data_IF_114478177266
#
_entry.id   IF_114478177266
#
_cell.length_a   1.000
_cell.length_b   1.000
_cell.length_c   1.000
_cell.angle_alpha   90.00
_cell.angle_beta   90.00
_cell.angle_gamma   90.00
#
_symmetry.space_group_name_H-M   'P 1'
#
loop_
_entity.id
_entity.type
_entity.pdbx_description
1 polymer ?
#
# COMPACT_ATOMS: atom_id res chain seq x y z
N UNK A 1 38.32 -28.41 9.03
CA UNK A 1 38.26 -27.93 10.68
C UNK A 1 38.46 -27.00 10.57
N UNK A 2 37.52 -25.83 11.13
CA UNK A 2 37.53 -24.48 11.00
C UNK A 2 38.84 -23.83 11.92
N UNK A 3 39.59 -22.83 10.91
CA UNK A 3 40.65 -21.99 11.52
C UNK A 3 40.29 -21.44 13.00
N UNK A 4 40.73 -21.63 13.54
CA UNK A 4 40.98 -20.76 14.71
C UNK A 4 41.85 -19.34 14.69
N UNK A 5 41.60 -18.23 14.53
CA UNK A 5 41.70 -17.54 14.43
C UNK A 5 42.01 -16.22 15.51
N UNK A 6 43.29 -15.14 16.36
CA UNK A 6 43.04 -14.24 17.37
C UNK A 6 43.18 -13.05 16.23
N UNK A 7 42.07 -11.75 16.46
CA UNK A 7 42.25 -10.39 16.48
C UNK A 7 42.55 -9.64 17.37
N UNK A 8 43.78 -8.60 17.05
CA UNK A 8 43.85 -7.67 17.80
C UNK A 8 42.99 -7.03 17.46
N UNK A 9 42.77 -5.90 19.09
CA UNK A 9 42.21 -5.15 19.16
C UNK A 9 42.19 -3.89 18.17
N UNK A 10 41.19 -3.11 17.15
CA UNK A 10 41.62 -2.45 16.42
C UNK A 10 41.91 -3.13 14.87
N UNK A 11 41.73 -4.12 14.84
CA UNK A 11 42.30 -4.61 13.58
C UNK A 11 40.70 -4.99 12.44
N UNK A 12 41.05 -5.15 11.62
CA UNK A 12 39.49 -5.42 10.59
C UNK A 12 40.18 -6.67 10.24
N UNK A 13 38.69 -7.59 10.09
CA UNK A 13 38.78 -8.79 9.44
C UNK A 13 38.53 -8.48 8.15
N UNK A 14 37.44 -7.79 7.45
CA UNK A 14 37.48 -7.58 6.32
C UNK A 14 36.78 -6.54 5.80
N UNK A 15 37.05 -5.77 4.74
CA UNK A 15 36.39 -4.81 4.31
C UNK A 15 35.22 -4.85 3.58
N UNK A 16 33.87 -3.88 3.54
CA UNK A 16 33.42 -3.70 2.49
C UNK A 16 33.87 -3.69 0.95
N UNK A 17 32.75 -4.55 0.19
CA UNK A 17 33.33 -4.84 -1.30
C UNK A 17 34.45 -5.59 -1.47
N UNK A 18 35.02 -6.70 -0.50
CA UNK A 18 35.68 -7.56 -0.33
C UNK A 18 35.33 -8.72 -1.13
N UNK A 19 35.86 -9.16 -1.84
CA UNK A 19 35.17 -10.61 -2.23
C UNK A 19 35.78 -11.84 -1.36
N UNK A 20 34.81 -12.13 -0.73
CA UNK A 20 34.82 -13.36 0.58
C UNK A 20 34.13 -14.38 0.33
N UNK A 21 34.87 -15.50 0.52
CA UNK A 21 34.21 -17.02 0.30
C UNK A 21 34.23 -17.57 2.35
N UNK A 22 34.57 -16.95 3.15
CA UNK A 22 35.13 -17.16 4.22
C UNK A 22 33.71 -16.74 5.14
N UNK A 23 33.58 -17.69 6.04
CA UNK A 23 32.51 -17.35 6.88
C UNK A 23 33.06 -17.22 8.71
N UNK A 24 32.53 -16.54 9.20
CA UNK A 24 32.74 -16.36 10.60
C UNK A 24 31.95 -16.34 11.85
N UNK A 25 32.61 -17.21 13.18
CA UNK A 25 32.06 -17.21 14.01
C UNK A 25 32.74 -16.15 15.64
N UNK A 26 32.13 -15.39 15.98
CA UNK A 26 32.70 -14.85 16.89
C UNK A 26 32.68 -16.06 17.83
N UNK A 27 33.83 -16.23 19.17
CA UNK A 27 33.53 -17.39 19.96
C UNK A 27 34.29 -16.30 21.19
N UNK A 28 34.73 -15.36 21.25
CA UNK A 28 34.96 -14.30 22.50
C UNK A 28 35.96 -13.20 21.56
N UNK A 29 34.99 -11.88 22.61
CA UNK A 29 35.92 -10.85 22.20
C UNK A 29 34.68 -9.51 21.29
N UNK A 30 34.84 -8.52 20.84
CA UNK A 30 33.76 -7.37 20.27
C UNK A 30 34.14 -7.51 18.98
N UNK A 31 32.93 -7.85 18.02
CA UNK A 31 32.85 -7.08 16.43
C UNK A 31 32.06 -6.19 16.48
N UNK A 32 32.02 -5.46 15.38
CA UNK A 32 31.56 -4.20 15.06
C UNK A 32 31.31 -4.40 13.39
N UNK A 33 30.44 -4.24 13.12
CA UNK A 33 29.99 -4.59 11.47
C UNK A 33 29.43 -3.27 11.10
N UNK A 34 30.16 -2.41 10.20
CA UNK A 34 30.04 -1.13 9.64
C UNK A 34 30.01 -0.81 8.24
N UNK A 35 28.73 -0.63 7.90
CA UNK A 35 27.68 -0.43 6.68
C UNK A 35 27.61 1.36 6.71
N UNK A 36 27.09 1.70 5.25
CA UNK A 36 26.38 2.43 4.97
C UNK A 36 25.08 2.62 4.28
N UNK A 37 24.57 3.10 5.06
CA UNK A 37 22.65 3.30 4.30
C UNK A 37 22.89 3.78 2.77
N UNK A 38 22.47 2.98 1.68
CA UNK A 38 22.84 3.62 0.46
C UNK A 38 22.24 4.88 0.01
N UNK A 39 20.80 4.90 0.76
CA UNK A 39 19.47 6.05 0.64
C UNK A 39 20.28 7.20 1.27
N UNK A 40 20.09 7.17 2.71
CA UNK A 40 20.55 8.29 3.94
C UNK A 40 21.81 8.85 3.92
N UNK A 41 22.91 7.80 3.98
CA UNK A 41 23.99 8.24 3.20
C UNK A 41 24.71 7.61 5.37
N UNK A 42 23.92 7.56 5.79
CA UNK A 42 23.94 7.17 7.50
C UNK A 42 24.60 6.03 7.42
N UNK A 43 25.95 5.95 8.67
CA UNK A 43 26.74 5.17 8.99
C UNK A 43 25.91 3.98 10.22
N UNK A 44 25.96 2.59 9.46
CA UNK A 44 24.91 1.71 10.42
C UNK A 44 26.29 0.97 11.08
N UNK A 45 25.84 0.25 12.55
CA UNK A 45 26.74 -0.18 13.02
C UNK A 45 26.28 -1.38 13.97
N UNK A 46 26.29 -2.36 13.28
CA UNK A 46 25.79 -3.83 13.91
C UNK A 46 27.05 -4.54 15.03
N UNK A 47 26.66 -4.84 16.13
CA UNK A 47 27.35 -5.68 17.27
C UNK A 47 27.29 -6.65 17.12
N UNK A 48 28.47 -7.85 16.85
CA UNK A 48 28.40 -9.19 17.03
C UNK A 48 28.07 -9.69 17.90
N UNK A 49 27.43 -10.69 18.50
CA UNK A 49 27.27 -11.62 19.90
C UNK A 49 28.39 -12.50 19.92
N UNK A 50 28.31 -13.20 20.98
CA UNK A 50 29.29 -14.26 21.03
C UNK A 50 28.49 -15.18 20.47
N UNK A 51 28.87 -16.53 19.56
CA UNK A 51 27.95 -17.42 18.79
C UNK A 51 27.59 -17.10 17.82
N UNK A 52 27.41 -15.60 17.54
CA UNK A 52 26.63 -15.22 15.78
C UNK A 52 27.82 -15.41 15.10
N UNK A 53 26.67 -15.75 14.01
CA UNK A 53 27.77 -15.58 12.35
C UNK A 53 27.69 -14.52 11.85
N UNK A 54 28.84 -13.95 11.20
CA UNK A 54 28.69 -13.04 10.30
C UNK A 54 29.38 -13.38 9.06
N UNK A 55 29.37 -12.18 7.88
CA UNK A 55 30.25 -12.27 6.49
C UNK A 55 29.31 -14.09 5.87
N UNK A 56 27.90 -14.57 6.42
CA UNK A 56 27.49 -15.63 5.96
C UNK A 56 27.02 -14.88 3.93
N UNK A 57 26.34 -13.87 4.37
CA UNK A 57 25.01 -13.56 3.11
C UNK A 57 25.99 -13.23 1.55
N UNK A 58 27.64 -12.73 2.01
CA UNK A 58 28.14 -12.50 0.86
C UNK A 58 28.80 -13.83 0.58
N UNK A 59 29.23 -14.48 1.22
CA UNK A 59 30.09 -16.12 1.38
C UNK A 59 28.85 -16.77 0.69
N UNK A 60 27.91 -17.09 0.82
CA UNK A 60 26.69 -17.83 0.61
C UNK A 60 26.52 -17.70 -0.98
N UNK A 61 26.27 -16.05 -1.37
CA UNK A 61 25.74 -15.67 -2.33
C UNK A 61 26.91 -15.65 -3.14
N UNK A 62 28.08 -15.44 -3.21
CA UNK A 62 29.00 -15.02 -3.80
C UNK A 62 29.24 -13.39 -4.51
N UNK A 63 28.52 -12.62 -3.36
CA UNK A 63 29.03 -11.13 -3.82
C UNK A 63 30.17 -10.74 -2.77
N UNK A 64 30.10 -9.25 -3.03
CA UNK A 64 31.12 -8.56 -2.50
C UNK A 64 30.78 -8.42 -0.90
N UNK A 65 31.27 -7.93 0.33
CA UNK A 65 31.34 -7.89 1.72
C UNK A 65 30.72 -6.77 1.23
N UNK A 66 29.23 -6.94 2.24
CA UNK A 66 28.33 -5.57 2.39
C UNK A 66 28.29 -4.72 3.25
N UNK A 67 29.33 -4.77 4.29
CA UNK A 67 29.91 -4.27 5.44
C UNK A 67 31.67 -4.36 6.09
N UNK A 68 32.07 -3.58 6.72
CA UNK A 68 33.46 -3.90 7.18
C UNK A 68 33.32 -4.21 8.56
N UNK A 69 34.36 -5.38 9.03
CA UNK A 69 33.75 -5.93 10.09
C UNK A 69 35.50 -5.47 10.98
N UNK A 70 34.89 -4.77 12.36
CA UNK A 70 36.42 -4.36 13.11
C UNK A 70 36.25 -4.75 13.82
N UNK A 71 37.50 -4.95 14.92
CA UNK A 71 37.34 -5.42 16.06
C UNK A 71 37.77 -4.89 17.20
N UNK A 72 36.60 -4.30 17.83
CA UNK A 72 37.35 -3.39 18.90
C UNK A 72 37.52 -4.18 20.48
N UNK A 73 38.27 -4.99 20.88
CA UNK A 73 38.47 -5.60 21.37
C UNK A 73 39.31 -7.22 21.28
N UNK A 74 39.99 -7.26 21.42
CA UNK A 74 40.80 -8.51 21.38
C UNK A 74 39.77 -9.85 21.01
N UNK A 75 39.58 -10.59 20.23
CA UNK A 75 38.52 -11.00 19.46
C UNK A 75 38.89 -12.57 19.11
N UNK A 76 38.52 -13.74 19.24
CA UNK A 76 38.52 -15.46 18.87
C UNK A 76 37.42 -15.23 18.07
N UNK A 77 38.35 -15.85 16.62
CA UNK A 77 37.10 -15.72 15.33
C UNK A 77 37.58 -17.17 14.98
N UNK A 78 36.51 -17.94 14.68
CA UNK A 78 36.46 -19.43 14.12
C UNK A 78 36.26 -18.82 12.70
N UNK A 79 37.09 -19.62 11.31
CA UNK A 79 36.47 -19.13 10.03
C UNK A 79 36.57 -20.74 9.61
N UNK A 80 35.55 -20.47 8.58
CA UNK A 80 34.92 -21.78 7.57
C UNK A 80 34.96 -21.15 5.91
N UNK A 81 35.54 -22.24 5.61
CA UNK A 81 34.89 -22.23 4.02
C UNK A 81 33.56 -22.52 3.61
N UNK A 82 32.59 -21.91 2.43
CA UNK A 82 31.45 -22.74 2.77
C UNK A 82 31.13 -24.41 2.65
N UNK A 83 31.61 -25.08 2.16
CA UNK A 83 31.96 -26.37 2.40
C UNK A 83 31.87 -26.84 4.22
N UNK A 84 32.56 -26.48 4.35
CA UNK A 84 33.02 -26.88 6.15
C UNK A 84 31.56 -26.25 6.83
N UNK A 85 31.17 -24.77 6.49
CA UNK A 85 29.96 -24.26 6.48
C UNK A 85 28.53 -24.97 6.89
N UNK A 86 28.74 -25.98 6.06
CA UNK A 86 27.52 -26.64 5.07
C UNK A 86 27.55 -27.56 6.17
N UNK A 87 28.72 -28.49 6.01
CA UNK A 87 28.53 -30.06 6.94
C UNK A 87 28.53 -29.68 8.13
N UNK A 88 28.69 -28.19 9.52
CA UNK A 88 28.49 -27.55 10.41
C UNK A 88 26.97 -27.90 10.38
N UNK A 89 26.30 -27.08 9.25
CA UNK A 89 24.82 -26.61 9.56
C UNK A 89 24.08 -28.29 9.61
N UNK A 90 25.01 -29.24 8.67
CA UNK A 90 24.02 -30.53 8.67
C UNK A 90 24.39 -31.28 9.97
N UNK A 91 25.72 -31.12 10.16
CA UNK A 91 25.98 -32.03 11.72
C UNK A 91 25.34 -31.53 12.99
N UNK A 92 24.58 -30.21 12.76
CA UNK A 92 23.68 -29.23 14.09
C UNK A 92 22.08 -28.98 12.94
N UNK A 93 21.07 -29.40 13.06
CA UNK A 93 20.22 -28.66 12.55
C UNK A 93 19.32 -27.59 13.56
N UNK A 94 20.24 -27.44 14.96
CA UNK A 94 19.17 -26.80 15.71
C UNK A 94 19.80 -25.42 15.33
N UNK A 95 21.28 -25.04 14.58
CA UNK A 95 21.86 -23.87 14.03
C UNK A 95 20.77 -23.48 12.49
N UNK A 96 20.14 -24.53 11.88
CA UNK A 96 19.42 -24.24 11.07
C UNK A 96 18.24 -23.47 11.20
N UNK A 97 17.61 -24.03 12.10
CA UNK A 97 16.23 -23.53 12.83
C UNK A 97 16.32 -22.00 13.22
N UNK A 98 17.64 -21.87 14.34
CA UNK A 98 18.05 -20.24 14.48
C UNK A 98 17.93 -19.71 13.69
N UNK A 99 18.89 -19.62 12.67
CA UNK A 99 19.14 -18.75 11.17
C UNK A 99 17.84 -18.69 10.56
N UNK A 100 16.92 -19.60 10.73
CA UNK A 100 15.86 -19.59 10.02
C UNK A 100 14.85 -18.12 10.30
N UNK A 101 14.77 -18.38 11.92
CA UNK A 101 14.03 -17.77 12.22
C UNK A 101 14.55 -16.32 12.48
N UNK A 102 16.03 -16.14 12.57
CA UNK A 102 16.31 -14.73 12.84
C UNK A 102 15.97 -14.36 10.98
N UNK A 103 16.37 -15.27 10.15
CA UNK A 103 15.99 -14.73 8.89
C UNK A 103 14.66 -14.36 8.32
N UNK A 104 13.84 -14.72 9.04
CA UNK A 104 12.30 -14.32 8.84
C UNK A 104 12.34 -13.04 9.18
N UNK A 105 12.31 -13.47 10.92
CA UNK A 105 12.57 -11.70 11.70
C UNK A 105 13.22 -10.60 10.81
N UNK A 106 14.20 -10.69 10.28
CA UNK A 106 14.77 -9.46 9.49
C UNK A 106 14.05 -9.06 8.09
N UNK A 107 13.53 -10.39 7.52
CA UNK A 107 12.16 -9.99 6.35
C UNK A 107 11.18 -9.22 6.87
N UNK A 108 10.54 -9.48 7.56
CA UNK A 108 9.40 -8.61 8.74
C UNK A 108 9.73 -7.31 8.64
N UNK A 109 11.16 -7.34 9.12
CA UNK A 109 11.61 -5.65 8.95
C UNK A 109 12.05 -4.98 7.95
N UNK A 110 12.11 -5.51 7.21
CA UNK A 110 12.13 -4.85 5.85
C UNK A 110 11.19 -5.00 5.12
N UNK A 111 10.14 -5.67 5.58
CA UNK A 111 8.48 -5.43 4.81
C UNK A 111 8.58 -4.18 5.45
N UNK A 112 8.30 -3.99 6.88
CA UNK A 112 7.90 -3.08 7.83
C UNK A 112 8.31 -1.70 7.39
N UNK A 113 9.64 -1.34 7.20
CA UNK A 113 10.58 -0.35 6.32
C UNK A 113 10.27 0.01 5.14
N UNK A 114 9.72 -0.89 3.77
CA UNK A 114 9.38 -0.75 3.21
C UNK A 114 7.37 0.02 3.15
N UNK A 115 7.54 -0.53 3.55
CA UNK A 115 5.77 -0.25 3.91
C UNK A 115 5.65 0.94 4.61
N UNK A 116 6.62 1.60 5.74
CA UNK A 116 7.20 2.88 6.06
C UNK A 116 7.01 3.98 5.23
N UNK A 117 8.42 3.82 4.27
CA UNK A 117 8.76 4.44 3.00
C UNK A 117 7.87 4.69 1.87
N UNK A 118 7.11 3.77 1.92
CA UNK A 118 6.03 3.80 0.52
C UNK A 118 4.89 4.91 0.83
N UNK A 119 5.03 5.09 2.96
CA UNK A 119 3.74 5.37 3.60
C UNK A 119 4.41 7.15 3.65
N UNK A 120 5.47 7.02 3.95
CA UNK A 120 5.71 9.08 4.33
C UNK A 120 5.66 10.13 2.92
N UNK A 121 5.93 9.65 2.06
CA UNK A 121 5.96 10.37 0.37
C UNK A 121 4.49 11.37 0.23
N UNK A 122 3.23 10.82 0.85
CA UNK A 122 2.19 11.68 1.20
C UNK A 122 1.19 11.82 2.29
N UNK A 123 2.11 13.26 2.58
CA UNK A 123 1.50 14.05 3.67
C UNK A 123 1.24 15.35 2.93
N UNK A 124 0.52 15.11 2.10
CA UNK A 124 0.23 16.01 0.99
C UNK A 124 -1.45 15.32 1.30
N UNK A 125 -2.21 15.93 1.81
CA UNK A 125 -3.80 15.40 1.67
C UNK A 125 -4.12 14.84 0.08
N UNK A 126 -4.34 13.63 -0.19
CA UNK A 126 -4.15 13.22 -1.87
C UNK A 126 -5.53 14.16 -1.95
N UNK A 127 -7.00 14.42 -1.65
CA UNK A 127 -7.88 14.78 -2.16
C UNK A 127 -7.54 16.42 -2.56
N UNK A 128 -6.40 17.21 -1.64
CA UNK A 128 -6.10 18.33 -1.68
C UNK A 128 -5.19 18.54 -2.77
N UNK A 129 -4.34 17.27 -3.35
CA UNK A 129 -3.14 17.57 -3.98
C UNK A 129 -4.12 17.47 -5.10
N UNK A 130 -5.07 16.93 -5.41
CA UNK A 130 -5.71 16.10 -7.03
C UNK A 130 -6.34 17.26 -6.87
N UNK A 131 -7.17 17.87 -6.47
CA UNK A 131 -7.67 19.20 -6.61
C UNK A 131 -6.78 20.70 -7.55
N UNK A 132 -5.92 20.39 -6.69
CA UNK A 132 -4.78 21.45 -6.92
C UNK A 132 -4.05 21.43 -8.26
N UNK A 133 -3.99 20.10 -8.32
CA UNK A 133 -3.64 19.83 -9.57
C UNK A 133 -4.88 20.49 -10.85
N UNK A 134 -5.76 19.91 -10.94
CA UNK A 134 -6.79 20.60 -11.63
C UNK A 134 -6.98 21.98 -11.56
N UNK A 135 -7.14 22.77 -10.62
CA UNK A 135 -6.85 24.36 -10.48
C UNK A 135 -5.50 24.87 -11.21
N UNK A 136 -4.79 24.57 -11.21
CA UNK A 136 -3.12 24.22 -12.44
C UNK A 136 -3.66 24.27 -13.43
N UNK A 137 -4.28 23.40 -13.84
CA UNK A 137 -4.40 23.28 -15.23
C UNK A 137 -5.29 24.38 -16.08
N UNK A 138 -6.54 24.68 -15.04
CA UNK A 138 -7.47 25.37 -15.35
C UNK A 138 -6.89 27.40 -15.95
N UNK A 139 -5.91 27.57 -14.45
CA UNK A 139 -5.91 28.49 -14.56
C UNK A 139 -4.44 28.87 -15.47
N UNK A 140 -4.04 28.21 -16.15
CA UNK A 140 -2.99 28.02 -17.29
C UNK A 140 -4.19 28.00 -18.47
N UNK A 141 -5.43 27.80 -18.57
CA UNK A 141 -6.06 27.72 -19.73
C UNK A 141 -6.17 25.84 -20.65
N UNK A 142 -5.19 25.46 -19.89
CA UNK A 142 -4.97 23.82 -20.54
C UNK A 142 -6.25 23.34 -19.89
N UNK A 143 -7.31 23.63 -20.87
CA UNK A 143 -8.60 22.95 -20.27
C UNK A 143 -9.07 21.45 -20.44
N UNK A 144 -8.32 20.59 -21.54
CA UNK A 144 -8.16 19.03 -21.46
C UNK A 144 -7.32 18.58 -20.83
N UNK A 145 -6.45 19.31 -20.08
CA UNK A 145 -6.00 18.20 -18.43
C UNK A 145 -6.61 18.79 -17.51
N UNK A 146 -7.10 20.54 -17.38
CA UNK A 146 -8.54 20.78 -16.37
C UNK A 146 -9.34 19.83 -16.43
N UNK A 147 -10.03 19.41 -17.69
CA UNK A 147 -11.09 18.10 -17.07
C UNK A 147 -10.84 16.95 -16.88
N UNK A 148 -9.27 16.06 -17.16
CA UNK A 148 -9.06 15.05 -17.00
C UNK A 148 -9.08 15.23 -15.19
N UNK A 149 -8.15 16.22 -14.65
CA UNK A 149 -8.04 16.26 -13.16
C UNK A 149 -9.08 16.25 -12.23
N UNK A 150 -10.16 17.32 -12.76
CA UNK A 150 -11.19 17.44 -11.62
C UNK A 150 -12.27 15.98 -12.15
N UNK A 151 -12.29 15.90 -13.40
CA UNK A 151 -13.33 14.04 -13.16
C UNK A 151 -12.23 12.99 -12.88
N UNK A 152 -11.19 13.04 -12.72
CA UNK A 152 -10.30 11.80 -11.89
C UNK A 152 -10.72 12.52 -9.84
N UNK A 153 -10.54 13.97 -9.74
CA UNK A 153 -11.47 14.15 -8.43
C UNK A 153 -12.90 13.77 -8.40
N UNK A 154 -13.71 14.10 -8.94
CA UNK A 154 -14.88 13.96 -8.96
C UNK A 154 -15.37 12.35 -8.42
N UNK A 155 -14.59 11.46 -9.29
CA UNK A 155 -14.69 10.14 -9.04
C UNK A 155 -13.99 9.66 -7.96
N UNK A 156 -12.90 10.12 -7.31
CA UNK A 156 -12.42 9.62 -5.99
C UNK A 156 -12.98 10.29 -4.76
N UNK A 157 -13.15 11.33 -4.80
CA UNK A 157 -13.62 12.21 -4.12
C UNK A 157 -15.10 13.12 -4.36
N UNK A 158 -16.38 12.48 -4.79
CA UNK A 158 -17.47 12.60 -4.82
C UNK A 158 -17.73 13.51 -3.81
N UNK A 159 -17.55 13.27 -2.27
CA UNK A 159 -18.21 13.93 -1.09
C UNK A 159 -17.08 14.59 -0.33
N UNK A 160 -15.56 15.03 -1.73
CA UNK A 160 -14.58 15.61 -0.90
C UNK A 160 -15.61 16.89 -0.45
N UNK A 161 -14.17 17.96 0.45
CA UNK A 161 -14.44 19.11 0.49
C UNK A 161 -13.97 20.09 -0.64
N UNK A 162 -13.88 19.57 -1.51
CA UNK A 162 -13.81 20.67 -3.47
C UNK A 162 -14.48 19.76 -4.30
N UNK A 163 -15.69 19.03 -3.96
CA UNK A 163 -15.95 18.59 -4.96
C UNK A 163 -17.32 18.75 -5.96
N UNK A 164 -18.03 20.27 -4.91
CA UNK A 164 -18.89 21.40 -5.49
C UNK A 164 -17.75 21.87 -6.29
N UNK A 165 -16.99 22.85 -6.40
CA UNK A 165 -15.65 23.69 -6.80
C UNK A 165 -15.27 23.13 -7.97
N UNK A 166 -14.90 21.52 -7.98
CA UNK A 166 -14.37 20.35 -9.22
C UNK A 166 -15.67 20.48 -10.15
N UNK A 167 -16.79 20.33 -9.47
CA UNK A 167 -17.67 19.70 -10.55
C UNK A 167 -18.02 21.44 -11.74
N UNK A 168 -17.96 22.38 -10.61
CA UNK A 168 -18.28 23.42 -11.14
C UNK A 168 -16.85 24.34 -12.22
N UNK A 169 -15.69 24.07 -12.08
CA UNK A 169 -14.47 23.91 -13.18
C UNK A 169 -14.40 23.19 -13.86
N UNK A 170 -15.17 21.93 -13.73
CA UNK A 170 -14.88 20.75 -14.25
C UNK A 170 -16.11 21.44 -16.05
N UNK A 171 -17.80 22.08 -15.70
CA UNK A 171 -18.25 22.56 -16.27
C UNK A 171 -17.69 24.12 -16.97
N UNK A 172 -16.91 24.14 -16.54
CA UNK A 172 -16.53 26.11 -17.11
C UNK A 172 -15.43 25.62 -18.15
N UNK A 173 -14.20 23.99 -17.46
CA UNK A 173 -13.34 23.82 -18.87
C UNK A 173 -14.18 23.26 -19.81
N UNK A 174 -15.05 22.32 -19.69
CA UNK A 174 -15.52 21.58 -20.72
C UNK A 174 -16.18 22.80 -21.71
N UNK A 175 -17.06 23.81 -21.22
CA UNK A 175 -16.98 25.25 -22.20
C UNK A 175 -16.19 25.59 -22.91
N UNK A 176 -14.61 25.82 -22.00
CA UNK A 176 -13.40 25.86 -22.48
C UNK A 176 -13.16 24.86 -23.69
N UNK A 177 -13.16 23.85 -23.64
CA UNK A 177 -12.63 23.03 -24.58
C UNK A 177 -13.27 22.66 -25.91
N UNK A 178 -14.73 23.11 -26.12
CA UNK A 178 -15.92 23.30 -26.81
C UNK A 178 -15.79 24.41 -28.18
N UNK A 179 -15.01 25.84 -27.02
CA UNK A 179 -14.47 27.00 -27.64
C UNK A 179 -13.24 26.79 -28.38
N UNK A 180 -11.84 26.28 -27.60
CA UNK A 180 -10.56 25.58 -28.48
C UNK A 180 -10.56 24.98 -29.91
N UNK A 181 -11.66 23.53 -29.77
CA UNK A 181 -11.57 22.88 -30.56
C UNK A 181 -12.22 23.66 -32.04
N UNK A 182 -13.20 24.81 -32.24
CA UNK A 182 -13.53 25.46 -33.17
C UNK A 182 -12.02 26.00 -33.54
N UNK A 183 -10.96 26.50 -32.49
CA UNK A 183 -9.99 27.18 -33.39
C UNK A 183 -8.63 26.86 -32.89
N UNK A 184 -8.09 25.75 -33.02
CA UNK A 184 -6.85 25.22 -32.73
C UNK A 184 -6.49 23.96 -33.90
N UNK A 185 -6.08 24.27 -35.16
CA UNK A 185 -5.30 23.61 -36.42
C UNK A 185 -4.64 24.92 -35.90
N UNK A 186 -2.93 24.28 -35.63
CA UNK A 186 -1.81 24.99 -35.25
C UNK A 186 -1.35 25.15 -33.93
N UNK A 187 -0.31 24.12 -33.32
CA UNK A 187 0.60 24.17 -32.77
C UNK A 187 1.14 23.52 -31.53
N UNK A 188 2.13 22.52 -31.58
CA UNK A 188 2.58 22.05 -30.70
C UNK A 188 4.11 23.15 -29.68
N UNK A 189 4.50 22.65 -28.14
CA UNK A 189 5.49 22.87 -28.33
C UNK A 189 5.57 22.14 -26.46
N UNK A 190 6.32 21.38 -26.24
CA UNK A 190 6.78 20.55 -25.57
C UNK A 190 6.52 20.94 -23.89
N UNK A 191 6.73 19.44 -23.13
CA UNK A 191 6.34 19.13 -21.86
C UNK A 191 7.43 17.97 -21.67
N UNK A 192 7.81 17.27 -20.25
CA UNK A 192 9.05 16.13 -20.76
C UNK A 192 8.21 15.05 -20.58
N UNK A 193 8.50 13.69 -21.62
CA UNK A 193 8.55 12.35 -21.28
C UNK A 193 9.00 11.79 -20.21
N UNK A 194 8.09 11.19 -18.85
CA UNK A 194 8.39 10.54 -18.04
C UNK A 194 6.85 9.59 -17.18
N UNK A 195 6.58 8.98 -17.43
CA UNK A 195 5.10 8.47 -16.91
C UNK A 195 3.81 8.61 -17.76
N UNK A 196 3.33 7.13 -18.08
CA UNK A 196 2.42 6.94 -18.97
C UNK A 196 1.33 7.92 -19.27
N UNK A 197 1.08 8.25 -20.45
CA UNK A 197 0.06 9.54 -21.07
C UNK A 197 -1.13 9.10 -20.49
N UNK A 198 -1.73 10.40 -19.97
CA UNK A 198 -2.72 10.11 -19.84
C UNK A 198 -3.15 10.11 -20.76
N UNK A 199 -3.68 9.05 -21.36
CA UNK A 199 -4.92 9.25 -22.37
C UNK A 199 -5.63 10.13 -21.81
N UNK A 200 -5.80 11.19 -22.76
CA UNK A 200 -7.20 12.33 -22.80
C UNK A 200 -8.23 11.65 -22.09
N UNK A 201 -9.35 12.01 -21.16
CA UNK A 201 -10.43 11.81 -20.69
C UNK A 201 -11.18 11.66 -21.56
N UNK A 202 -11.94 9.58 -22.05
CA UNK A 202 -12.77 10.06 -23.43
C UNK A 202 -13.69 10.23 -22.90
N UNK A 203 -14.98 11.08 -24.07
CA UNK A 203 -16.20 12.04 -23.51
C UNK A 203 -16.96 10.58 -22.15
N UNK A 204 -16.69 9.27 -22.38
CA UNK A 204 -17.23 8.25 -21.13
C UNK A 204 -16.47 8.47 -19.87
N UNK A 205 -15.23 8.78 -20.11
CA UNK A 205 -14.64 8.90 -18.49
C UNK A 205 -15.43 10.19 -17.85
N UNK A 206 -15.84 11.12 -18.36
CA UNK A 206 -15.74 12.70 -18.55
C UNK A 206 -17.37 12.18 -17.70
N UNK A 207 -18.57 11.11 -18.65
CA UNK A 207 -19.74 10.76 -18.34
C UNK A 207 -20.08 10.15 -16.81
N UNK A 208 -18.85 9.27 -16.80
CA UNK A 208 -18.74 8.60 -15.84
C UNK A 208 -18.60 8.85 -14.24
N UNK A 209 -17.54 10.33 -14.45
CA UNK A 209 -17.30 11.43 -13.46
C UNK A 209 -18.18 12.21 -13.16
N UNK A 210 -19.31 12.70 -13.73
CA UNK A 210 -20.87 13.10 -13.26
C UNK A 210 -21.86 12.33 -12.96
N UNK A 211 -21.72 11.32 -13.30
CA UNK A 211 -22.41 10.15 -13.11
C UNK A 211 -22.02 9.85 -11.40
N UNK A 212 -21.45 10.02 -10.75
CA UNK A 212 -20.67 8.96 -10.08
C UNK A 212 -20.21 10.23 -8.97
N UNK A 213 -20.40 11.55 -9.29
CA UNK A 213 -20.87 12.83 -8.40
C UNK A 213 -22.41 12.61 -8.27
N UNK A 214 -23.15 12.28 -9.33
CA UNK A 214 -24.63 12.60 -9.26
C UNK A 214 -25.24 11.60 -8.23
N UNK A 215 -24.69 10.57 -8.29
CA UNK A 215 -25.09 8.82 -7.47
C UNK A 215 -25.11 9.31 -6.54
N UNK A 216 -23.33 9.85 -5.92
CA UNK A 216 -23.09 10.20 -4.57
C UNK A 216 -24.30 11.31 -3.89
N UNK A 217 -24.48 12.31 -4.33
CA UNK A 217 -25.19 13.34 -3.97
C UNK A 217 -26.34 12.90 -3.73
N UNK A 218 -27.33 11.65 -4.57
CA UNK A 218 -28.41 11.04 -4.37
C UNK A 218 -28.17 10.13 -2.86
N UNK A 219 -27.07 9.37 -3.06
CA UNK A 219 -27.05 8.56 -1.59
C UNK A 219 -27.00 9.41 -0.14
N UNK A 220 -26.31 10.30 -0.35
CA UNK A 220 -26.52 11.47 0.33
C UNK A 220 -27.85 12.19 0.89
N UNK A 221 -28.42 11.89 -0.10
CA UNK A 221 -29.74 12.32 0.36
C UNK A 221 -30.75 11.06 0.54
N UNK A 222 -30.49 10.28 0.61
CA UNK A 222 -31.00 9.02 1.33
C UNK A 222 -31.64 8.18 -0.15
N UNK A 223 -31.93 8.79 -1.31
CA UNK A 223 -32.71 8.45 -2.51
C UNK A 223 -31.64 6.83 -2.79
N UNK A 224 -31.27 6.08 -2.24
CA UNK A 224 -30.24 4.98 -2.69
C UNK A 224 -30.91 3.93 -3.79
N UNK A 225 -32.03 4.05 -3.97
CA UNK A 225 -33.00 3.86 -5.04
C UNK A 225 -32.41 4.20 -6.33
N UNK A 226 -32.08 5.08 -6.08
CA UNK A 226 -32.03 6.38 -7.56
C UNK A 226 -30.39 5.97 -8.10
N UNK A 227 -29.86 6.41 -6.40
CA UNK A 227 -28.08 6.50 -7.32
C UNK A 227 -28.20 5.21 -7.13
N UNK A 228 -28.86 3.74 -6.46
CA UNK A 228 -27.98 2.64 -7.34
C UNK A 228 -28.26 2.11 -9.00
N UNK A 229 -29.51 2.87 -9.53
CA UNK A 229 -29.30 2.89 -10.81
C UNK A 229 -28.50 3.40 -12.03
N UNK A 230 -27.84 4.37 -11.25
CA UNK A 230 -26.61 5.22 -11.92
C UNK A 230 -25.76 4.15 -11.76
N UNK A 231 -25.26 4.07 -10.36
CA UNK A 231 -24.33 3.08 -10.28
C UNK A 231 -23.87 1.86 -10.88
N UNK A 232 -25.23 0.87 -11.18
CA UNK A 232 -25.14 -0.29 -12.12
C UNK A 232 -24.78 0.83 -13.80
N UNK A 233 -25.12 1.24 -13.99
CA UNK A 233 -25.00 1.82 -15.67
C UNK A 233 -23.14 2.05 -15.58
N UNK A 234 -22.48 3.05 -14.57
CA UNK A 234 -21.56 3.21 -14.47
C UNK A 234 -20.51 2.01 -14.53
N UNK A 235 -21.01 0.93 -13.63
CA UNK A 235 -20.35 -0.83 -13.51
C UNK A 235 -20.61 -1.24 -15.19
N UNK A 236 -21.80 -0.57 -15.54
CA UNK A 236 -22.27 -1.95 -16.89
C UNK A 236 -20.95 -0.74 -18.23
N UNK A 237 -20.63 0.28 -18.01
CA UNK A 237 -20.48 1.19 -19.08
C UNK A 237 -18.45 0.80 -19.37
N UNK A 238 -17.95 -0.25 -18.69
CA UNK A 238 -16.72 -0.72 -18.54
C UNK A 238 -15.54 0.60 -18.94
N UNK A 239 -16.03 1.83 -17.72
CA UNK A 239 -14.83 2.34 -17.35
C UNK A 239 -13.78 1.17 -16.61
N UNK A 240 -12.64 2.56 -16.83
CA UNK A 240 -11.17 1.82 -15.92
C UNK A 240 -11.19 0.58 -14.96
N UNK A 241 -10.69 -0.08 -14.60
CA UNK A 241 -11.25 -1.18 -13.71
C UNK A 241 -10.96 -0.70 -12.18
N UNK A 242 -10.11 0.74 -12.00
CA UNK A 242 -10.55 1.37 -11.02
C UNK A 242 -11.86 1.88 -10.35
N UNK A 243 -12.09 2.51 -11.67
CA UNK A 243 -13.58 3.34 -11.59
C UNK A 243 -14.55 2.39 -11.54
N UNK A 244 -14.55 0.91 -11.77
CA UNK A 244 -15.16 -0.26 -11.75
C UNK A 244 -15.33 -0.75 -10.42
N UNK A 245 -14.67 -1.12 -10.03
CA UNK A 245 -14.23 -0.87 -8.55
C UNK A 245 -15.11 -0.67 -7.55
N UNK A 246 -15.13 0.99 -7.68
CA UNK A 246 -15.45 1.71 -6.80
C UNK A 246 -16.93 1.90 -7.01
N UNK A 247 -17.39 1.96 -7.90
CA UNK A 247 -18.89 1.81 -8.56
C UNK A 247 -19.65 0.31 -7.67
N UNK A 248 -19.12 -0.49 -8.19
CA UNK A 248 -19.60 -1.64 -7.43
C UNK A 248 -19.54 -1.92 -6.22
N UNK A 249 -18.49 -1.35 -5.48
CA UNK A 249 -18.92 -0.99 -4.12
C UNK A 249 -19.98 0.10 -3.83
N UNK A 250 -19.77 1.27 -4.38
CA UNK A 250 -21.18 1.48 -4.01
C UNK A 250 -22.49 1.34 -4.02
N UNK A 251 -22.42 0.28 -5.32
CA UNK A 251 -23.52 -0.62 -5.33
C UNK A 251 -23.88 -0.99 -4.20
N UNK A 252 -22.88 -1.92 -3.20
CA UNK A 252 -22.76 -2.70 -2.66
C UNK A 252 -23.49 -2.15 -1.12
N UNK A 253 -23.23 -0.90 -1.13
CA UNK A 253 -23.34 -0.19 -0.07
C UNK A 253 -25.00 0.48 -0.40
N UNK A 254 -25.04 0.73 -1.61
CA UNK A 254 -26.87 1.08 -2.00
C UNK A 254 -27.85 0.04 -1.48
N UNK A 255 -27.42 -1.43 -1.45
CA UNK A 255 -28.14 -2.59 -2.05
C UNK A 255 -28.09 -2.72 -0.40
N UNK A 256 -27.01 -2.78 0.25
CA UNK A 256 -27.24 -2.74 2.11
C UNK A 256 -28.34 -1.78 2.69
N UNK A 257 -28.13 0.01 2.00
CA UNK A 257 -29.29 0.45 2.23
C UNK A 257 -30.72 0.35 2.51
N UNK A 258 -30.58 -0.51 1.23
CA UNK A 258 -31.90 -1.01 0.64
C UNK A 258 -32.34 -1.97 1.04
N UNK A 259 -32.13 -3.25 2.02
CA UNK A 259 -32.11 -4.09 2.64
C UNK A 259 -32.15 -5.23 1.33
N UNK A 260 -31.52 -5.17 0.33
CA UNK A 260 -30.97 -6.18 -0.92
C UNK A 260 -29.94 -6.78 0.13
N UNK A 261 -29.74 -7.40 1.08
CA UNK A 261 -28.73 -7.83 2.02
C UNK A 261 -27.85 -8.97 1.08
N UNK A 262 -28.72 -10.00 0.11
CA UNK A 262 -27.79 -11.07 -0.90
C UNK A 262 -27.05 -10.47 -2.09
N UNK A 263 -27.61 -9.46 -2.55
CA UNK A 263 -27.13 -9.19 -3.64
C UNK A 263 -25.77 -7.95 -3.05
N UNK A 264 -26.22 -7.54 -2.16
CA UNK A 264 -24.87 -6.48 -1.37
C UNK A 264 -23.59 -7.51 -1.20
N UNK A 265 -23.98 -8.52 -0.58
CA UNK A 265 -22.87 -10.01 -0.41
C UNK A 265 -21.81 -10.35 -1.53
N UNK A 266 -22.77 -10.12 -2.52
CA UNK A 266 -22.43 -10.71 -3.58
C UNK A 266 -21.37 -9.46 -4.51
N UNK A 267 -21.60 -8.94 -4.60
CA UNK A 267 -21.59 -7.18 -5.19
C UNK A 267 -19.58 -6.74 -4.44
N UNK A 268 -20.42 -6.78 -3.00
CA UNK A 268 -18.89 -6.57 -2.13
C UNK A 268 -17.89 -7.56 -2.06
N UNK A 269 -18.05 -9.10 -1.97
CA UNK A 269 -17.22 -9.68 -2.08
C UNK A 269 -16.57 -9.39 -3.54
N UNK A 270 -17.48 -9.72 -4.60
CA UNK A 270 -16.78 -9.54 -6.08
C UNK A 270 -15.86 -8.25 -5.98
N UNK A 271 -16.15 -7.13 -5.49
CA UNK A 271 -14.77 -6.11 -5.15
C UNK A 271 -13.84 -6.61 -4.29
N UNK A 272 -13.70 -7.28 -3.04
CA UNK A 272 -12.79 -7.83 -2.37
C UNK A 272 -11.61 -9.25 -3.12
N UNK A 273 -12.52 -10.05 -3.77
CA UNK A 273 -11.79 -10.61 -4.90
C UNK A 273 -11.00 -9.91 -6.08
N UNK A 274 -11.97 -9.39 -6.75
CA UNK A 274 -10.92 -8.54 -7.91
C UNK A 274 -10.25 -7.34 -7.79
N UNK A 275 -10.21 -6.94 -6.45
CA UNK A 275 -9.67 -5.43 -6.24
C UNK A 275 -8.81 -5.72 -4.69
N UNK A 276 -8.06 -6.61 -4.15
CA UNK A 276 -7.84 -6.60 -2.74
C UNK A 276 -7.06 -5.87 -2.01
N UNK A 277 -6.78 -4.75 -3.22
CA UNK A 277 -5.53 -3.12 -2.59
C UNK A 277 -7.02 -1.90 -2.89
N UNK A 278 -8.31 -2.57 -2.66
CA UNK A 278 -9.36 -1.59 -2.44
C UNK A 278 -9.16 -0.11 -1.91
N UNK A 279 -9.13 0.65 -2.19
CA UNK A 279 -8.89 2.05 -0.55
C UNK A 279 -10.62 1.77 0.83
N UNK A 280 -11.19 1.38 0.03
CA UNK A 280 -12.48 0.84 1.04
C UNK A 280 -12.58 -0.49 1.42
N UNK A 281 -11.76 -1.14 0.98
CA UNK A 281 -11.41 -2.76 1.29
C UNK A 281 -11.91 -2.69 3.24
N UNK A 282 -11.74 -2.19 3.52
CA UNK A 282 -12.41 -2.17 5.16
C UNK A 282 -13.81 -2.02 5.44
N UNK A 283 -14.18 -0.89 4.95
CA UNK A 283 -15.50 -0.24 4.83
C UNK A 283 -16.82 -1.51 4.41
N UNK A 284 -15.64 -2.25 2.77
CA UNK A 284 -16.77 -3.73 2.38
C UNK A 284 -16.59 -4.45 3.08
N UNK A 285 -15.88 -4.97 3.91
CA UNK A 285 -16.15 -5.48 4.80
C UNK A 285 -16.86 -5.89 6.22
N UNK A 286 -17.36 -4.33 6.21
CA UNK A 286 -17.79 -3.55 7.68
C UNK A 286 -19.46 -3.87 6.79
N UNK A 287 -19.55 -3.44 5.66
CA UNK A 287 -20.77 -3.97 4.96
C UNK A 287 -21.67 -5.00 4.34
N UNK A 288 -20.88 -6.58 4.29
CA UNK A 288 -20.87 -7.54 4.41
C UNK A 288 -21.07 -7.70 6.05
N UNK A 289 -20.56 -7.62 6.90
CA UNK A 289 -20.76 -7.91 8.41
C UNK A 289 -22.35 -7.08 8.56
N UNK A 290 -22.87 -6.19 8.28
CA UNK A 290 -24.10 -5.40 7.97
C UNK A 290 -25.09 -6.16 7.58
N UNK A 291 -24.63 -6.55 6.74
CA UNK A 291 -25.97 -7.50 5.87
C UNK A 291 -25.88 -8.55 6.24
N UNK A 292 -24.97 -9.24 6.47
CA UNK A 292 -25.15 -10.63 7.43
C UNK A 292 -26.05 -10.37 8.89
N UNK A 293 -26.04 -9.34 9.56
CA UNK A 293 -26.79 -8.54 10.83
C UNK A 293 -28.11 -8.61 10.46
N UNK A 294 -28.23 -7.93 8.90
CA UNK A 294 -29.56 -7.63 8.50
C UNK A 294 -30.37 -9.24 8.47
N UNK A 295 -29.59 -9.73 8.01
CA UNK A 295 -30.28 -11.11 7.50
C UNK A 295 -30.28 -12.03 9.21
N UNK A 296 -30.17 -11.17 10.23
CA UNK A 296 -30.31 -12.23 11.67
C UNK A 296 -29.25 -13.08 11.59
N UNK A 297 -28.36 -13.20 11.00
CA UNK A 297 -27.41 -14.33 11.02
C UNK A 297 -25.79 -13.40 11.55
N UNK A 298 -25.80 -13.47 13.11
CA UNK A 298 -25.15 -12.77 13.98
C UNK A 298 -23.72 -13.09 14.06
N UNK A 299 -23.60 -14.31 13.68
CA UNK A 299 -22.14 -15.29 14.09
C UNK A 299 -21.88 -15.20 12.63
N UNK A 300 -22.12 -14.76 11.48
CA UNK A 300 -21.21 -14.22 10.53
C UNK A 300 -20.60 -12.44 10.28
N UNK A 301 -21.94 -12.00 11.18
CA UNK A 301 -21.87 -10.44 11.13
C UNK A 301 -20.91 -10.32 12.48
N UNK A 302 -20.40 -11.02 13.30
CA UNK A 302 -19.76 -11.29 14.13
C UNK A 302 -18.16 -11.18 14.08
N UNK A 303 -18.19 -12.40 12.94
CA UNK A 303 -16.98 -12.77 12.63
C UNK A 303 -16.05 -11.74 11.40
N UNK A 304 -17.12 -11.51 10.69
CA UNK A 304 -16.47 -9.78 9.75
C UNK A 304 -15.93 -9.13 10.56
N UNK A 305 -16.99 -8.46 11.46
CA UNK A 305 -16.32 -7.09 12.65
C UNK A 305 -15.08 -7.52 13.46
N UNK A 306 -15.19 -8.74 14.15
CA UNK A 306 -13.72 -8.97 14.48
C UNK A 306 -12.36 -8.95 13.02
N UNK A 307 -12.84 -9.55 12.16
CA UNK A 307 -12.20 -9.53 11.26
C UNK A 307 -11.22 -8.18 10.83
N UNK A 308 -12.35 -7.35 10.92
CA UNK A 308 -11.92 -5.36 10.57
C UNK A 308 -11.26 -5.17 11.66
N UNK A 309 -11.36 -5.54 13.08
CA UNK A 309 -10.69 -5.03 14.28
C UNK A 309 -9.22 -5.79 14.49
N UNK A 310 -8.84 -6.73 13.90
CA UNK A 310 -7.62 -7.05 13.57
C UNK A 310 -6.87 -6.63 12.49
N UNK A 311 -7.27 -5.62 11.19
CA UNK A 311 -6.87 -5.28 10.01
C UNK A 311 -6.84 -3.90 10.55
N UNK A 312 -7.46 -3.25 11.13
CA UNK A 312 -7.58 -1.67 11.51
C UNK A 312 -6.79 -1.12 12.71
N UNK A 313 -6.56 0.00 12.51
CA UNK A 313 -5.87 0.59 13.60
C UNK A 313 -6.81 0.97 14.55
N UNK A 314 -6.57 1.02 15.83
CA UNK A 314 -7.51 2.09 16.82
C UNK A 314 -8.12 3.08 16.68
N UNK A 315 -7.76 4.11 16.18
CA UNK A 315 -8.24 5.46 15.81
C UNK A 315 -9.11 5.13 14.88
N UNK A 316 -9.38 4.53 13.38
CA UNK A 316 -9.53 4.19 11.86
C UNK A 316 -11.17 4.23 12.29
N UNK A 317 -11.70 5.35 11.54
CA UNK A 317 -13.41 5.55 11.53
C UNK A 317 -14.17 4.53 11.40
N UNK A 318 -13.22 3.48 10.33
CA UNK A 318 -14.13 2.08 10.21
C UNK A 318 -14.10 1.20 11.76
N UNK A 319 -12.63 1.22 12.23
CA UNK A 319 -12.90 0.02 13.80
C UNK A 319 -13.99 0.88 14.85
N UNK A 320 -14.02 2.27 14.91
CA UNK A 320 -14.94 2.53 15.87
C UNK A 320 -16.57 2.37 15.42
N UNK A 321 -16.77 2.44 14.02
CA UNK A 321 -18.33 2.02 13.51
C UNK A 321 -18.41 0.12 13.67
N UNK A 322 -17.45 -0.12 13.74
CA UNK A 322 -17.31 -1.53 13.86
C UNK A 322 -17.64 -2.17 15.58
N UNK A 323 -16.89 -1.27 16.11
CA UNK A 323 -17.11 -1.13 18.08
C UNK A 323 -18.56 -1.39 18.37
N UNK A 324 -19.26 -0.35 17.37
CA UNK A 324 -20.63 0.11 17.75
C UNK A 324 -21.39 -1.32 17.46
N UNK A 325 -21.29 -1.71 16.07
CA UNK A 325 -21.99 -2.44 15.44
C UNK A 325 -21.64 -4.07 16.73
N UNK A 326 -20.71 -4.06 17.00
CA UNK A 326 -20.72 -5.42 17.74
C UNK A 326 -21.01 -5.26 19.18
N UNK A 327 -20.76 -4.06 20.22
CA UNK A 327 -22.29 -3.80 20.81
C UNK A 327 -23.54 -4.26 20.86
N UNK A 328 -23.57 -3.78 19.61
CA UNK A 328 -25.42 -3.82 18.79
C UNK A 328 -25.65 -5.52 18.86
N UNK A 329 -24.60 -6.08 18.56
CA UNK A 329 -25.25 -7.73 18.34
C UNK A 329 -25.10 -8.47 20.17
N UNK A 330 -24.19 -7.75 20.52
CA UNK A 330 -24.36 -8.49 22.13
C UNK A 330 -25.65 -8.17 22.66
N UNK A 331 -25.83 -7.16 22.42
CA UNK A 331 -27.49 -7.00 23.40
C UNK A 331 -29.05 -7.56 23.12
N UNK A 332 -29.03 -8.54 21.85
CA UNK A 332 -29.84 -9.19 21.10
C UNK A 332 -29.90 -10.13 21.65
N UNK A 333 -30.76 -10.79 22.55
CA UNK A 333 -31.01 -12.21 22.88
C UNK A 333 -31.10 -13.14 21.79
N UNK A 334 -30.67 -14.66 22.24
CA UNK A 334 -30.44 -15.48 21.56
C UNK A 334 -31.75 -15.87 21.16
#
# INVERSE_FOLDING_TARGET
>A
MPKATQFKANSVIYFQGDLGDKIFILKAGKVLLRSQDIETGEEIKELIATGEFFGVKSALGKYPRDETALVLSDADVLLFNVPEFEQLVLSNTRIIMKMLKVFSNQLRHIHGKVQNLISNTEQADPETGLYSIGEYYFNNRQYKQAVYAFSRYLTYYPSGRFASNAASHLDQAEGGVAKTDSSALFAAAGAPTGGGRPTVADGRDLQAAKGFFEAVSLANQEKYADALKIFQRLVSSNADPEHSAKAEFEVGRCLVMTSHYDEAIRHLTAVIQKYPKHPDLKDALYFIGRSYQGKNDFTWARNFYQKILGLAGEDEPVAVKTRRALRELEGTPS
#
